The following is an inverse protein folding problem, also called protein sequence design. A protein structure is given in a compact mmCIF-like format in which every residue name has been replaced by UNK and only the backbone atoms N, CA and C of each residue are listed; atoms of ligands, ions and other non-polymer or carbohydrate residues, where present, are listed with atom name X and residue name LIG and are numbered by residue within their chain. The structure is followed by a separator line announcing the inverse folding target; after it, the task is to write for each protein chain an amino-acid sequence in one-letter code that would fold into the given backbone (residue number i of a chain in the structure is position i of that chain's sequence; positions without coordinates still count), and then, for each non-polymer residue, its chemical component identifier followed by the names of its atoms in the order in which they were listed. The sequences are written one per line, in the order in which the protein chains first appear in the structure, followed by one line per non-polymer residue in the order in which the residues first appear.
data_IF_216389848006
#
_entry.id   IF_216389848006
#
_cell.length_a   1.000
_cell.length_b   1.000
_cell.length_c   1.000
_cell.angle_alpha   90.00
_cell.angle_beta   90.00
_cell.angle_gamma   90.00
#
_symmetry.space_group_name_H-M   'P 1'
#
loop_
_entity.id
_entity.type
_entity.pdbx_description
1 polymer ?
#
# COMPACT_ATOMS: atom_id res chain seq x y z
N UNK A 1 2.70 -22.10 -5.12
CA UNK A 1 3.89 -20.78 -5.17
C UNK A 1 2.99 -19.92 -4.58
N UNK A 2 3.63 -18.99 -3.66
CA UNK A 2 2.97 -17.87 -3.11
C UNK A 2 2.51 -16.64 -3.70
N UNK A 3 1.86 -16.63 -4.58
CA UNK A 3 1.42 -14.75 -5.69
C UNK A 3 1.76 -14.05 -4.24
N UNK A 4 2.45 -12.44 -5.09
CA UNK A 4 2.96 -11.70 -4.14
C UNK A 4 1.44 -10.78 -3.81
N UNK A 5 1.31 -10.61 -2.58
CA UNK A 5 0.40 -9.79 -2.14
C UNK A 5 -0.01 -8.66 -3.36
N UNK A 6 -1.71 -8.36 -3.38
CA UNK A 6 -1.84 -7.20 -4.15
C UNK A 6 -1.83 -5.91 -3.25
N UNK A 7 -2.41 -5.64 -2.11
CA UNK A 7 -1.89 -4.46 -1.14
C UNK A 7 -0.57 -4.74 -0.15
N UNK A 8 -0.03 -3.95 0.20
CA UNK A 8 0.80 -3.64 1.22
C UNK A 8 0.88 -2.51 2.03
N UNK A 9 -0.11 -2.48 3.36
CA UNK A 9 -0.41 -1.89 4.70
C UNK A 9 0.59 -1.74 5.21
N UNK A 10 1.24 -0.59 5.11
CA UNK A 10 2.11 0.22 5.92
C UNK A 10 1.92 1.73 6.71
N UNK A 11 2.53 1.89 7.80
CA UNK A 11 2.47 3.67 8.35
C UNK A 11 3.87 4.35 8.20
N UNK A 12 4.72 2.97 7.46
CA UNK A 12 5.95 4.03 6.97
C UNK A 12 5.90 3.94 5.56
N UNK A 13 6.12 5.71 5.06
CA UNK A 13 6.70 5.66 3.31
C UNK A 13 7.46 6.76 3.72
N UNK A 14 8.22 7.10 3.30
CA UNK A 14 9.73 8.04 3.25
C UNK A 14 10.22 8.32 1.56
N UNK A 15 10.48 9.21 1.50
CA UNK A 15 11.21 9.52 -0.05
C UNK A 15 12.45 8.39 -0.84
N UNK A 16 13.15 8.51 -0.01
CA UNK A 16 14.26 7.45 -0.18
C UNK A 16 14.00 6.35 -0.72
N UNK A 17 12.69 5.83 -0.38
CA UNK A 17 12.06 5.16 -1.31
C UNK A 17 11.49 5.06 -2.70
N UNK A 18 11.79 5.91 -3.05
CA UNK A 18 11.48 6.87 -3.95
C UNK A 18 12.68 7.50 -4.82
N UNK A 19 13.62 7.29 -4.30
CA UNK A 19 14.72 8.41 -4.74
C UNK A 19 15.41 7.39 -5.83
N UNK A 20 15.46 6.02 -5.71
CA UNK A 20 16.24 5.28 -6.70
C UNK A 20 15.09 4.28 -8.23
N UNK A 21 14.02 4.88 -7.99
CA UNK A 21 12.83 4.52 -8.83
C UNK A 21 13.16 5.32 -10.32
N UNK A 22 13.26 4.05 -11.32
CA UNK A 22 12.84 5.44 -12.69
C UNK A 22 11.63 4.64 -13.50
N UNK A 23 10.91 5.20 -12.14
CA UNK A 23 9.40 4.93 -12.58
C UNK A 23 8.36 5.96 -12.18
N UNK A 24 7.51 6.39 -12.87
CA UNK A 24 6.15 7.43 -12.28
C UNK A 24 5.67 7.02 -10.91
N UNK A 25 5.11 7.64 -10.83
CA UNK A 25 4.44 7.37 -8.54
C UNK A 25 3.31 8.19 -8.99
N UNK A 26 2.04 7.70 -8.73
CA UNK A 26 0.74 8.12 -8.29
C UNK A 26 0.58 8.24 -6.74
N UNK A 27 0.17 8.99 -6.12
CA UNK A 27 0.22 9.32 -4.69
C UNK A 27 -1.53 9.86 -4.81
N UNK A 28 -2.51 8.79 -4.42
CA UNK A 28 -4.59 8.96 -4.35
C UNK A 28 -4.46 8.89 -2.73
N UNK A 29 -5.11 10.49 -2.12
CA UNK A 29 -5.63 9.88 -0.90
C UNK A 29 -7.08 9.37 -1.05
N UNK A 30 -7.06 8.55 -0.05
CA UNK A 30 -7.80 7.82 0.16
C UNK A 30 -8.87 7.67 1.27
N UNK A 31 -9.95 7.33 1.93
CA UNK A 31 -10.45 7.18 3.04
C UNK A 31 -10.12 5.86 3.92
N UNK A 32 -10.59 5.51 4.57
CA UNK A 32 -10.11 4.38 5.59
C UNK A 32 -10.99 3.27 5.33
N UNK A 33 -12.98 3.68 4.82
CA UNK A 33 -13.89 2.94 4.17
C UNK A 33 -13.10 2.22 3.52
N UNK A 34 -12.70 3.10 2.23
CA UNK A 34 -11.96 2.27 0.91
C UNK A 34 -10.76 1.97 1.02
N UNK A 35 -10.14 2.03 2.25
CA UNK A 35 -9.11 1.02 2.32
C UNK A 35 -9.67 -0.24 2.81
N UNK A 36 -10.66 -0.44 3.84
CA UNK A 36 -11.18 -1.31 4.40
C UNK A 36 -11.90 -2.39 3.29
N UNK A 37 -12.67 -1.74 2.11
CA UNK A 37 -12.92 -2.42 0.82
C UNK A 37 -12.11 -2.82 0.40
N UNK A 38 -11.06 -2.39 -0.34
CA UNK A 38 -9.54 -3.06 -0.77
C UNK A 38 -8.91 -4.27 -0.26
N UNK A 39 -9.03 -4.08 1.28
CA UNK A 39 -8.70 -5.37 2.28
C UNK A 39 -9.71 -6.41 1.91
N UNK A 40 -10.65 -6.09 2.25
CA UNK A 40 -11.75 -7.36 1.64
C UNK A 40 -11.49 -8.05 0.27
N UNK A 41 -11.88 -7.14 -0.71
CA UNK A 41 -11.67 -7.73 -1.76
C UNK A 41 -10.27 -8.26 -2.52
N UNK A 42 -9.45 -7.71 -1.52
CA UNK A 42 -8.11 -8.56 -1.89
C UNK A 42 -7.94 -10.38 -1.23
N UNK A 43 -8.70 -9.76 -0.05
CA UNK A 43 -8.76 -11.39 0.52
C UNK A 43 -9.47 -12.64 0.06
N UNK A 44 -10.61 -12.09 -0.72
CA UNK A 44 -12.03 -12.95 -1.67
C UNK A 44 -11.00 -12.66 -2.61
N UNK A 45 -10.45 -12.06 -3.74
CA UNK A 45 -9.67 -12.56 -4.32
C UNK A 45 -8.37 -13.46 -4.70
N UNK A 46 -7.48 -13.55 -3.21
CA UNK A 46 -6.98 -14.50 -3.26
C UNK A 46 -7.49 -15.70 -2.91
N UNK A 47 -8.76 -16.13 -2.46
CA UNK A 47 -9.14 -17.45 -2.05
C UNK A 47 -9.60 -17.83 -3.80
N UNK A 48 -9.89 -16.96 -5.05
CA UNK A 48 -9.65 -17.17 -6.35
C UNK A 48 -8.85 -17.31 -6.71
N UNK A 49 -7.61 -17.46 -5.81
CA UNK A 49 -6.05 -17.61 -6.26
C UNK A 49 -5.59 -16.78 -7.69
N UNK A 50 -5.97 -15.25 -7.51
CA UNK A 50 -5.70 -14.11 -8.24
C UNK A 50 -4.56 -13.63 -8.05
N UNK A 51 -4.24 -13.11 -6.65
CA UNK A 51 -3.11 -12.96 -6.09
C UNK A 51 -2.61 -13.33 -4.46
N UNK A 52 -1.65 -13.02 -3.66
CA UNK A 52 -1.41 -13.41 -2.18
C UNK A 52 -1.97 -12.47 -1.51
N UNK A 53 -3.41 -11.51 -1.58
CA UNK A 53 -4.26 -11.09 -0.74
C UNK A 53 -3.60 -10.33 -0.13
N UNK A 54 -3.68 -9.43 0.90
CA UNK A 54 -2.96 -8.38 1.66
C UNK A 54 -1.76 -8.55 2.47
N UNK A 55 -0.60 -7.63 2.62
CA UNK A 55 0.26 -8.30 4.11
C UNK A 55 0.78 -6.63 4.64
N UNK A 56 0.57 -6.88 5.98
CA UNK A 56 1.63 -5.77 6.52
C UNK A 56 2.96 -5.92 5.83
N UNK A 57 3.00 -4.23 5.41
CA UNK A 57 4.59 -4.05 4.89
C UNK A 57 5.98 -3.84 5.96
N UNK A 58 5.33 -3.87 7.50
CA UNK A 58 6.36 -4.14 8.24
C UNK A 58 7.16 -5.17 8.62
N UNK A 59 6.22 -6.43 8.35
CA UNK A 59 6.38 -7.93 8.18
C UNK A 59 7.16 -8.18 7.10
N UNK A 60 7.37 -7.70 6.09
CA UNK A 60 7.73 -7.81 4.90
C UNK A 60 8.96 -6.96 3.98
N UNK A 61 9.89 -6.80 4.49
CA UNK A 61 11.10 -5.71 3.94
C UNK A 61 11.44 -6.16 2.86
N UNK A 62 11.16 -7.50 2.37
CA UNK A 62 11.50 -7.89 0.66
C UNK A 62 10.27 -7.30 -0.15
N UNK A 63 9.22 -7.38 0.26
CA UNK A 63 7.94 -6.71 -0.45
C UNK A 63 7.94 -5.04 -0.26
N UNK A 64 8.23 -4.30 0.36
CA UNK A 64 8.94 -3.21 0.35
C UNK A 64 9.57 -2.52 -0.60
N UNK A 65 10.41 -3.56 -1.66
CA UNK A 65 10.95 -2.93 -2.82
C UNK A 65 9.73 -2.05 -3.64
N UNK A 66 9.74 -0.96 -3.63
CA UNK A 66 8.97 -0.44 -4.51
C UNK A 66 9.41 -1.15 -6.32
N UNK A 67 8.59 -1.66 -7.04
CA UNK A 67 9.18 -1.59 -8.52
C UNK A 67 7.66 -1.69 -9.35
N UNK A 68 7.79 -0.94 -10.49
CA UNK A 68 6.67 -0.97 -11.15
C UNK A 68 5.83 -1.93 -11.26
N UNK A 69 4.64 -2.12 -11.69
CA UNK A 69 3.50 -2.94 -11.50
C UNK A 69 3.87 -3.52 -10.34
N UNK A 70 4.13 -3.29 -9.22
CA UNK A 70 4.20 -4.40 -8.33
C UNK A 70 2.89 -4.14 -7.41
N UNK A 71 3.16 -4.57 -5.98
CA UNK A 71 1.85 -4.95 -4.83
C UNK A 71 1.51 -3.05 -4.51
N UNK A 72 0.42 -2.55 -4.33
CA UNK A 72 0.08 -1.49 -4.41
C UNK A 72 0.17 -0.88 -3.02
N UNK A 73 0.87 0.15 -2.18
CA UNK A 73 0.95 0.43 -0.89
C UNK A 73 -0.44 1.09 -0.87
N UNK A 74 -0.71 0.60 0.88
CA UNK A 74 -2.18 1.60 1.99
C UNK A 74 -1.45 2.20 2.73
N UNK A 75 -1.11 3.42 2.52
CA UNK A 75 -0.16 3.89 3.72
C UNK A 75 -0.63 4.91 4.14
N UNK A 76 -0.48 4.83 5.68
CA UNK A 76 -1.54 5.54 6.59
C UNK A 76 -0.35 6.04 7.37
N UNK A 77 -0.88 7.92 7.55
CA UNK A 77 0.25 8.89 8.20
C UNK A 77 -0.85 9.89 9.03
N UNK A 78 -0.15 9.84 10.29
CA UNK A 78 -0.21 10.60 10.91
C UNK A 78 -0.21 12.05 11.04
N UNK A 79 -1.41 12.66 10.99
CA UNK A 79 -1.71 14.29 10.49
C UNK A 79 -1.64 14.84 11.58
N UNK A 80 -1.16 15.87 12.33
CA UNK A 80 -1.42 17.14 13.56
C UNK A 80 -2.64 17.82 12.85
N UNK A 81 -4.04 17.87 13.16
CA UNK A 81 -4.89 19.14 12.83
C UNK A 81 -5.21 20.14 14.04
N UNK A 82 -5.57 20.81 13.72
CA UNK A 82 -6.57 21.53 15.01
C UNK A 82 -7.43 20.84 16.00
N UNK A 83 -7.96 19.62 15.65
CA UNK A 83 -8.72 18.94 16.27
C UNK A 83 -7.86 17.42 17.24
N UNK A 84 -6.84 17.64 16.51
CA UNK A 84 -5.99 16.23 17.62
C UNK A 84 -4.93 15.79 16.15
N UNK A 85 -4.78 14.44 16.49
CA UNK A 85 -4.09 13.95 15.49
C UNK A 85 -4.78 12.67 14.65
N UNK A 86 -5.09 12.67 13.80
CA UNK A 86 -5.78 12.23 12.68
C UNK A 86 -4.94 11.17 11.80
N UNK A 87 -5.32 9.77 11.54
CA UNK A 87 -5.04 8.95 10.50
C UNK A 87 -5.45 9.23 9.24
N UNK A 88 -4.57 10.16 7.88
CA UNK A 88 -4.95 10.12 6.75
C UNK A 88 -4.67 8.83 5.73
N UNK A 89 -5.13 8.23 4.91
CA UNK A 89 -4.64 7.35 3.97
C UNK A 89 -4.52 7.62 2.33
N UNK A 90 -2.92 7.28 2.15
CA UNK A 90 -2.77 7.34 0.76
C UNK A 90 -2.36 6.31 0.08
N UNK A 91 -2.94 5.57 -1.19
CA UNK A 91 -2.70 4.99 -2.08
C UNK A 91 -1.26 5.35 -2.60
N UNK A 92 -0.67 4.58 -2.76
CA UNK A 92 0.79 4.36 -3.55
C UNK A 92 0.84 4.09 -5.30
N UNK A 93 1.39 4.17 -6.07
CA UNK A 93 0.98 2.95 -7.01
C UNK A 93 2.79 3.91 -7.60
N UNK A 94 3.42 2.03 -8.28
CA UNK A 94 4.63 2.39 -9.03
C UNK A 94 4.26 2.26 -10.31
N UNK A 95 4.23 3.03 -11.39
CA UNK A 95 3.90 3.15 -12.80
C UNK A 95 5.33 3.00 -13.93
N UNK A 96 5.24 2.06 -14.52
CA UNK A 96 6.47 2.20 -15.63
C UNK A 96 6.19 3.03 -16.74
#
# INVERSE_FOLDING_TARGET
MNKPPRYLVTDQFDLGMLASLPADITLTEISLEDVCQRIEDAEREHEMGLHGGWAAAVKNRAAVTLVPNGPILLVARRVKTDYGVIFKWVQVEVIN
#
